data_IF_836536013787
#
_entry.id   IF_836536013787
#
_cell.length_a   1.000
_cell.length_b   1.000
_cell.length_c   1.000
_cell.angle_alpha   90.00
_cell.angle_beta   90.00
_cell.angle_gamma   90.00
#
_symmetry.space_group_name_H-M   'P 1'
#
loop_
_entity.id
_entity.type
_entity.pdbx_description
1 polymer ?
#
# COMPACT_ATOMS: atom_id res chain seq x y z
N UNK A 1 -6.23 44.01 3.18
CA UNK A 1 -7.29 42.79 3.36
C UNK A 1 -7.15 42.19 1.82
N UNK A 2 -7.93 42.35 1.20
CA UNK A 2 -8.20 41.93 -0.40
C UNK A 2 -6.96 40.70 -1.13
N UNK A 3 -5.91 40.95 -0.93
CA UNK A 3 -4.50 40.23 -1.35
C UNK A 3 -4.48 38.85 0.15
N UNK A 4 -4.55 39.60 1.38
CA UNK A 4 -4.74 38.58 2.62
C UNK A 4 -5.60 37.23 2.26
N UNK A 5 -7.22 37.97 1.71
CA UNK A 5 -8.08 36.70 1.34
C UNK A 5 -7.99 35.74 0.32
N UNK A 6 -7.45 36.93 -0.29
CA UNK A 6 -7.43 35.56 -1.71
C UNK A 6 -6.40 34.72 -1.69
N UNK A 7 -5.14 35.03 -0.90
CA UNK A 7 -4.29 34.26 -0.28
C UNK A 7 -4.36 33.11 -0.13
N UNK A 8 -5.38 33.11 1.62
CA UNK A 8 -6.08 32.68 2.31
C UNK A 8 -7.29 31.36 1.93
N UNK A 9 -8.01 32.09 0.68
CA UNK A 9 -8.66 30.92 -0.39
C UNK A 9 -7.92 30.44 -0.80
N UNK A 10 -7.21 30.57 -1.37
CA UNK A 10 -6.55 29.80 -2.59
C UNK A 10 -6.24 28.44 -1.42
N UNK A 11 -5.16 28.71 -0.51
CA UNK A 11 -4.36 27.82 0.54
C UNK A 11 -5.52 27.16 1.18
N UNK A 12 -6.90 27.29 1.48
CA UNK A 12 -8.29 26.55 2.14
C UNK A 12 -8.57 25.88 0.96
N UNK A 13 -9.04 26.23 -0.27
CA UNK A 13 -9.33 25.33 -1.13
C UNK A 13 -8.62 24.36 -1.47
N UNK A 14 -7.21 24.67 -1.62
CA UNK A 14 -6.18 23.78 -1.67
C UNK A 14 -6.21 22.17 -0.84
N UNK A 15 -5.90 22.83 0.15
CA UNK A 15 -6.10 21.80 1.63
C UNK A 15 -7.35 21.56 1.95
N UNK A 16 -8.13 22.28 2.01
CA UNK A 16 -9.76 21.73 2.21
C UNK A 16 -10.37 20.48 1.53
N UNK A 17 -9.64 20.67 -0.29
CA UNK A 17 -10.36 19.82 -1.34
C UNK A 17 -9.49 18.10 -0.60
N UNK A 18 -8.30 18.05 -0.68
CA UNK A 18 -7.56 17.32 -0.11
C UNK A 18 -8.20 16.44 1.15
N UNK A 19 -8.89 16.97 2.14
CA UNK A 19 -9.47 16.73 3.51
C UNK A 19 -10.23 16.52 3.03
N UNK A 20 -11.39 17.11 2.13
CA UNK A 20 -12.62 16.28 1.73
C UNK A 20 -12.61 15.39 1.50
N UNK A 21 -11.45 14.69 0.18
CA UNK A 21 -11.11 13.34 -0.34
C UNK A 21 -11.28 12.69 0.77
N UNK A 22 -9.92 12.74 1.98
CA UNK A 22 -9.49 11.94 2.77
C UNK A 22 -10.87 11.40 3.63
N UNK A 23 -11.66 12.79 4.06
CA UNK A 23 -12.71 12.66 4.96
C UNK A 23 -13.47 11.96 4.39
N UNK A 24 -14.08 11.92 3.03
CA UNK A 24 -15.21 11.20 2.61
C UNK A 24 -15.12 9.79 2.58
N UNK A 25 -13.61 9.38 2.17
CA UNK A 25 -12.97 7.78 2.21
C UNK A 25 -13.25 7.14 3.46
N UNK A 26 -13.07 7.90 4.59
CA UNK A 26 -12.82 7.66 6.14
C UNK A 26 -13.98 7.28 6.64
N UNK A 27 -15.16 8.44 6.12
CA UNK A 27 -16.24 8.06 6.74
C UNK A 27 -16.85 7.34 6.41
N UNK A 28 -16.79 7.12 4.74
CA UNK A 28 -16.91 5.41 4.11
C UNK A 28 -16.78 3.95 4.71
N UNK A 29 -15.32 4.65 5.08
CA UNK A 29 -15.22 3.08 5.64
C UNK A 29 -15.13 2.38 6.83
N UNK A 30 -15.75 3.49 7.69
CA UNK A 30 -17.14 2.73 9.24
C UNK A 30 -17.76 2.47 8.48
N UNK A 31 -18.36 2.36 7.38
CA UNK A 31 -19.41 1.31 7.27
C UNK A 31 -19.42 -0.32 5.97
N UNK A 32 -17.53 -0.40 6.18
CA UNK A 32 -16.94 -1.32 4.94
C UNK A 32 -17.55 -2.68 6.04
N UNK A 33 -18.17 -3.58 5.68
CA UNK A 33 -18.84 -5.10 5.87
C UNK A 33 -17.61 -5.86 5.33
N UNK A 34 -17.18 -6.97 6.61
CA UNK A 34 -16.49 -8.26 6.47
C UNK A 34 -17.43 -9.09 5.22
N UNK A 35 -16.42 -9.51 4.49
CA UNK A 35 -17.09 -10.59 3.25
C UNK A 35 -17.61 -11.59 3.98
N UNK A 36 -18.81 -12.43 3.75
CA UNK A 36 -19.08 -13.64 3.93
C UNK A 36 -18.74 -14.62 3.32
N UNK A 37 -17.95 -15.38 3.35
CA UNK A 37 -17.13 -16.20 2.11
C UNK A 37 -18.77 -17.66 2.07
N UNK A 38 -18.58 -17.93 0.99
CA UNK A 38 -19.71 -18.88 0.68
C UNK A 38 -18.50 -20.21 0.54
N UNK A 39 -18.96 -21.32 1.19
CA UNK A 39 -18.16 -22.46 1.00
C UNK A 39 -18.36 -22.95 -0.74
N UNK A 40 -16.56 -23.34 -1.35
CA UNK A 40 -16.84 -24.03 -2.20
C UNK A 40 -15.83 -24.92 -2.06
N UNK A 41 -16.45 -25.94 -3.23
CA UNK A 41 -15.43 -27.47 -2.92
C UNK A 41 -14.47 -27.09 -3.83
N UNK A 42 -14.32 -26.05 -4.81
CA UNK A 42 -13.37 -25.33 -5.77
C UNK A 42 -12.02 -25.40 -5.22
N UNK A 43 -11.33 -26.06 -5.42
CA UNK A 43 -9.71 -25.62 -4.94
C UNK A 43 -8.84 -24.73 -6.57
N UNK A 44 -8.52 -23.80 -6.78
CA UNK A 44 -7.88 -23.08 -8.16
C UNK A 44 -6.36 -23.53 -7.41
N UNK A 45 -5.36 -23.80 -8.66
CA UNK A 45 -4.23 -23.55 -8.54
C UNK A 45 -3.84 -22.36 -8.44
N UNK A 46 -2.72 -22.35 -7.26
CA UNK A 46 -2.16 -21.26 -6.86
C UNK A 46 -1.04 -21.32 -6.84
N UNK A 47 -0.05 -20.21 -7.59
CA UNK A 47 1.13 -20.08 -7.37
C UNK A 47 1.61 -18.65 -6.30
N UNK A 48 2.21 -18.92 -5.23
CA UNK A 48 2.54 -17.87 -4.72
C UNK A 48 3.94 -17.35 -4.48
N UNK A 49 4.29 -16.34 -5.73
CA UNK A 49 5.67 -15.77 -5.92
C UNK A 49 5.99 -14.91 -5.08
N UNK A 50 7.28 -15.46 -4.20
CA UNK A 50 7.99 -14.29 -3.65
C UNK A 50 9.19 -14.32 -4.24
N UNK A 51 9.67 -12.90 -4.85
CA UNK A 51 10.50 -12.28 -5.10
C UNK A 51 11.67 -12.20 -4.17
N UNK A 52 12.79 -12.32 -3.96
CA UNK A 52 13.75 -12.03 -3.38
C UNK A 52 14.86 -11.62 -4.02
N UNK A 53 15.82 -10.18 -3.65
CA UNK A 53 17.11 -9.63 -3.94
C UNK A 53 17.90 -9.54 -2.94
N UNK A 54 18.82 -10.55 -2.68
CA UNK A 54 19.75 -10.38 -1.45
C UNK A 54 18.89 -10.92 -0.12
N UNK A 55 17.59 -11.15 -0.08
CA UNK A 55 16.93 -11.55 1.05
C UNK A 55 17.91 -12.85 2.11
N UNK A 56 18.69 -13.02 1.95
CA UNK A 56 18.89 -14.04 2.77
C UNK A 56 18.48 -14.61 4.04
N UNK A 57 18.20 -13.48 4.83
CA UNK A 57 18.47 -13.91 6.16
C UNK A 57 17.14 -13.84 6.82
N UNK A 58 15.88 -13.30 5.88
CA UNK A 58 14.43 -13.50 6.61
C UNK A 58 13.86 -15.01 5.48
N UNK A 59 13.97 -14.69 4.11
CA UNK A 59 13.57 -16.28 2.92
C UNK A 59 13.02 -17.69 3.07
N UNK A 60 14.34 -18.15 3.85
CA UNK A 60 13.95 -19.09 4.58
C UNK A 60 12.27 -19.57 5.18
N UNK A 61 12.74 -18.59 6.44
CA UNK A 61 11.33 -18.25 7.63
C UNK A 61 10.39 -18.31 6.72
N UNK A 62 10.55 -17.58 5.79
CA UNK A 62 8.74 -16.99 5.20
C UNK A 62 8.76 -17.82 4.07
N UNK A 63 9.50 -18.73 3.54
CA UNK A 63 9.04 -19.68 2.81
C UNK A 63 8.78 -21.15 3.71
N UNK A 64 9.08 -21.18 3.93
CA UNK A 64 8.82 -22.47 5.52
C UNK A 64 6.78 -21.63 5.90
N UNK A 65 6.68 -20.85 6.40
CA UNK A 65 5.69 -20.08 6.81
C UNK A 65 5.00 -19.83 5.32
N UNK A 66 5.34 -19.68 4.21
CA UNK A 66 4.21 -19.60 3.12
C UNK A 66 3.54 -21.49 3.04
N UNK A 67 4.62 -22.39 3.70
CA UNK A 67 4.03 -23.50 2.66
C UNK A 67 2.70 -24.20 3.75
N UNK A 68 2.93 -23.10 4.88
CA UNK A 68 1.65 -23.54 5.83
C UNK A 68 0.38 -23.32 6.00
N UNK A 69 0.15 -23.29 4.66
CA UNK A 69 -1.49 -22.78 4.53
C UNK A 69 -2.74 -23.75 4.77
N UNK A 70 -3.48 -23.18 5.15
CA UNK A 70 -4.98 -24.02 5.43
C UNK A 70 -5.43 -24.47 3.94
N UNK A 71 -5.14 -24.56 3.00
CA UNK A 71 -5.44 -24.71 1.40
C UNK A 71 -4.88 -26.19 0.63
N UNK A 72 -5.24 -27.13 0.08
CA UNK A 72 -4.97 -27.93 -0.60
C UNK A 72 -3.73 -28.34 -1.05
N UNK A 73 -2.88 -29.04 -0.66
CA UNK A 73 -1.62 -29.32 -0.77
C UNK A 73 -1.02 -29.52 -2.37
N UNK A 74 -1.79 -30.37 -2.87
CA UNK A 74 -1.40 -30.23 -4.39
C UNK A 74 -2.19 -29.37 -5.19
N UNK A 75 -2.61 -28.29 -4.49
CA UNK A 75 -3.41 -26.68 -5.25
C UNK A 75 -2.20 -25.36 -4.93
N UNK A 76 -1.39 -25.83 -4.53
CA UNK A 76 -0.80 -24.49 -3.94
C UNK A 76 1.00 -24.95 -4.51
N UNK A 77 1.66 -23.82 -4.90
CA UNK A 77 3.27 -24.25 -4.87
C UNK A 77 3.85 -22.87 -4.86
N UNK A 78 4.89 -22.80 -3.74
CA UNK A 78 5.42 -21.73 -3.03
C UNK A 78 6.71 -21.68 -3.73
N UNK A 79 6.89 -20.59 -4.63
CA UNK A 79 7.51 -20.15 -5.55
C UNK A 79 9.10 -19.35 -4.85
N UNK A 80 10.00 -19.30 -4.95
CA UNK A 80 10.68 -18.07 -4.33
C UNK A 80 11.56 -18.02 -5.63
N UNK A 81 11.96 -16.57 -5.79
CA UNK A 81 12.40 -16.08 -6.68
C UNK A 81 13.83 -15.88 -6.77
N UNK A 82 15.04 -16.18 -6.48
CA UNK A 82 15.95 -16.10 -5.85
C UNK A 82 17.53 -15.02 -6.80
N UNK A 83 17.18 -14.09 -6.58
CA UNK A 83 18.16 -12.81 -7.27
C UNK A 83 19.01 -12.93 -6.24
N UNK A 84 20.67 -13.31 -6.88
CA UNK A 84 21.95 -12.73 -6.11
C UNK A 84 21.72 -13.61 -4.76
N UNK A 85 21.06 -14.39 -4.17
CA UNK A 85 21.15 -15.03 -3.22
C UNK A 85 22.50 -16.14 -2.91
N UNK A 86 22.93 -16.03 -1.63
CA UNK A 86 23.99 -16.92 -1.89
C UNK A 86 23.88 -18.55 -1.50
N UNK A 87 24.91 -19.25 -1.77
CA UNK A 87 25.00 -20.43 -2.26
C UNK A 87 23.93 -21.69 -0.92
N UNK A 88 24.25 -21.37 0.22
CA UNK A 88 23.88 -21.49 1.75
C UNK A 88 22.77 -21.83 1.75
N UNK A 89 22.33 -20.34 1.29
CA UNK A 89 20.77 -20.13 1.36
C UNK A 89 19.98 -20.93 0.09
N UNK A 90 20.73 -20.82 -0.99
CA UNK A 90 20.46 -21.72 -2.33
C UNK A 90 20.03 -23.18 -1.74
N UNK A 91 20.98 -23.71 -1.33
CA UNK A 91 21.23 -24.82 -0.80
C UNK A 91 19.70 -25.29 0.06
N UNK A 92 19.86 -24.38 1.47
CA UNK A 92 18.91 -24.81 2.12
C UNK A 92 17.04 -25.06 2.00
N UNK A 93 17.07 -24.12 0.68
CA UNK A 93 15.77 -23.64 -0.24
C UNK A 93 15.38 -24.80 -0.85
N UNK A 94 16.40 -25.33 -1.58
CA UNK A 94 16.52 -26.96 -2.15
C UNK A 94 16.39 -27.95 -0.97
N UNK A 95 16.21 -27.49 0.12
CA UNK A 95 16.24 -28.49 0.61
C UNK A 95 14.40 -28.68 1.13
N UNK A 96 13.81 -27.94 0.96
CA UNK A 96 12.55 -27.18 1.37
C UNK A 96 11.38 -27.81 0.39
N UNK A 97 10.01 -28.18 0.73
CA UNK A 97 9.02 -28.45 -0.90
C UNK A 97 8.77 -26.87 -1.32
N UNK A 98 9.66 -26.27 -2.17
CA UNK A 98 9.33 -24.86 -2.62
C UNK A 98 10.19 -24.69 -4.39
N UNK A 99 9.09 -24.07 -5.10
CA UNK A 99 10.40 -24.03 -6.55
C UNK A 99 10.88 -22.60 -6.04
N UNK A 100 12.09 -23.39 -6.60
CA UNK A 100 13.32 -22.30 -6.49
C UNK A 100 13.99 -22.29 -8.19
N UNK A 101 13.62 -20.85 -8.18
CA UNK A 101 13.84 -19.93 -9.62
C UNK A 101 14.80 -18.69 -8.97
N UNK A 102 16.30 -19.83 -10.10
CA UNK A 102 17.48 -18.59 -9.66
C UNK A 102 17.24 -17.68 -10.52
N UNK A 103 17.39 -16.58 -10.23
CA UNK A 103 17.70 -15.52 -11.03
C UNK A 103 18.95 -14.50 -11.56
N UNK A 104 19.61 -13.86 -12.58
CA UNK A 104 20.61 -12.82 -11.63
C UNK A 104 20.35 -11.69 -12.85
N UNK A 105 20.09 -10.65 -12.56
CA UNK A 105 19.94 -8.98 -13.12
C UNK A 105 21.07 -8.43 -13.53
N UNK A 106 21.90 -7.78 -14.42
CA UNK A 106 22.42 -6.67 -14.55
C UNK A 106 21.60 -5.33 -13.78
N UNK A 107 20.46 -5.21 -13.36
CA UNK A 107 20.02 -3.91 -13.25
C UNK A 107 18.27 -5.12 -12.23
N UNK A 108 18.27 -5.45 -11.10
CA UNK A 108 17.59 -6.19 -10.32
C UNK A 108 16.26 -5.27 -10.12
N UNK A 109 15.26 -6.03 -10.69
CA UNK A 109 13.98 -5.00 -10.70
C UNK A 109 12.34 -6.24 -10.20
N UNK A 110 12.10 -6.01 -9.30
CA UNK A 110 10.59 -6.56 -8.67
C UNK A 110 9.97 -7.85 -10.35
N UNK A 111 10.11 -6.47 -10.97
CA UNK A 111 9.24 -7.27 -11.99
C UNK A 111 9.96 -7.98 -13.31
N UNK A 112 11.08 -7.73 -13.68
CA UNK A 112 12.03 -8.81 -14.14
C UNK A 112 11.89 -9.66 -13.35
N UNK A 113 12.25 -9.81 -12.05
CA UNK A 113 11.98 -11.40 -11.10
C UNK A 113 10.42 -11.96 -11.58
N UNK A 114 9.35 -11.36 -11.61
CA UNK A 114 8.10 -11.34 -11.66
C UNK A 114 8.24 -12.34 -13.14
N UNK A 115 8.53 -11.72 -13.82
CA UNK A 115 8.13 -12.01 -15.32
C UNK A 115 8.72 -13.12 -15.33
N UNK A 116 10.45 -13.65 -15.50
CA UNK A 116 11.36 -14.11 -15.43
C UNK A 116 10.24 -15.81 -15.13
N UNK A 117 10.17 -15.79 -13.72
CA UNK A 117 9.33 -16.90 -13.16
C UNK A 117 8.05 -17.17 -13.71
N UNK A 118 7.80 -16.44 -14.32
CA UNK A 118 5.67 -16.53 -15.11
C UNK A 118 6.34 -17.27 -16.60
N UNK A 119 7.59 -17.12 -17.01
CA UNK A 119 8.17 -17.39 -18.30
C UNK A 119 8.50 -19.01 -17.54
N UNK A 120 8.99 -19.35 -16.70
CA UNK A 120 9.66 -20.90 -16.69
C UNK A 120 8.03 -21.71 -15.92
N UNK A 121 7.44 -20.80 -15.22
CA UNK A 121 6.23 -21.50 -14.77
C UNK A 121 5.20 -21.85 -15.70
N UNK A 122 4.83 -21.08 -16.57
CA UNK A 122 3.98 -21.69 -17.94
C UNK A 122 2.84 -21.27 -17.53
N UNK A 123 1.99 -21.94 -18.10
CA UNK A 123 0.38 -21.49 -17.67
C UNK A 123 -0.42 -22.27 -16.96
N UNK A 124 0.05 -23.27 -16.11
CA UNK A 124 -0.54 -24.30 -14.97
C UNK A 124 -1.34 -24.18 -13.75
N UNK A 125 -1.29 -22.29 -13.73
CA UNK A 125 -2.15 -21.75 -12.25
C UNK A 125 -3.22 -21.08 -12.86
N UNK A 126 -3.94 -21.30 -11.84
CA UNK A 126 -5.05 -19.98 -11.71
C UNK A 126 -5.21 -18.91 -11.76
N UNK A 127 -4.31 -18.76 -9.93
CA UNK A 127 -4.46 -17.62 -9.80
C UNK A 127 -2.56 -17.47 -9.45
N UNK A 128 -2.09 -16.34 -9.27
CA UNK A 128 -1.17 -16.02 -9.03
C UNK A 128 -1.26 -14.74 -7.36
N UNK A 129 -0.37 -15.75 -6.67
CA UNK A 129 0.09 -14.41 -5.21
C UNK A 129 1.34 -13.98 -5.08
N UNK A 130 1.36 -12.61 -4.34
CA UNK A 130 2.78 -11.99 -5.12
C UNK A 130 2.81 -11.78 -3.51
N UNK A 131 4.24 -11.85 -2.83
CA UNK A 131 4.06 -11.74 -1.55
C UNK A 131 5.53 -10.98 -1.19
N UNK A 132 6.14 -10.33 -0.52
CA UNK A 132 7.68 -9.99 -0.75
C UNK A 132 7.81 -10.94 0.44
N UNK A 133 9.51 -10.86 0.28
CA UNK A 133 10.40 -11.90 0.74
C UNK A 133 10.71 -11.76 2.20
N UNK A 134 10.32 -10.76 3.04
CA UNK A 134 9.86 -10.52 4.33
C UNK A 134 8.56 -10.79 5.15
N UNK A 135 7.70 -11.06 4.37
CA UNK A 135 6.20 -11.08 4.43
C UNK A 135 5.59 -12.67 4.91
N UNK A 136 4.85 -12.35 6.18
CA UNK A 136 3.71 -13.96 6.43
C UNK A 136 2.90 -13.43 6.37
N UNK A 137 2.27 -14.85 5.69
CA UNK A 137 0.59 -14.98 4.93
C UNK A 137 -0.19 -15.25 6.38
N UNK A 138 -1.14 -15.57 6.61
CA UNK A 138 -1.93 -16.09 7.75
C UNK A 138 -2.30 -17.23 7.16
N UNK A 139 -2.19 -18.64 8.02
CA UNK A 139 -2.87 -19.88 7.34
C UNK A 139 -3.86 -20.02 6.31
N UNK A 140 -4.97 -18.96 6.67
CA UNK A 140 -6.10 -18.85 5.81
C UNK A 140 -6.36 -18.34 4.59
N UNK A 141 -5.05 -17.59 4.56
CA UNK A 141 -5.21 -16.33 2.70
C UNK A 141 -5.41 -16.87 1.55
N UNK A 142 -4.47 -18.30 1.55
CA UNK A 142 -5.49 -18.85 0.34
C UNK A 142 -6.50 -18.75 0.19
N UNK A 143 -7.22 -19.97 0.96
CA UNK A 143 -8.44 -19.97 1.31
C UNK A 143 -9.49 -18.94 0.97
N UNK A 144 -9.43 -17.80 1.65
CA UNK A 144 -10.04 -16.16 1.49
C UNK A 144 -10.16 -15.89 -0.04
N UNK A 145 -8.45 -15.38 -0.23
CA UNK A 145 -8.48 -15.42 -1.84
C UNK A 145 -8.80 -16.28 -2.73
N UNK A 146 -9.15 -17.65 -3.24
CA UNK A 146 -9.90 -18.26 -3.48
C UNK A 146 -11.40 -18.44 -4.08
N UNK A 147 -11.87 -17.89 -2.34
CA UNK A 147 -13.16 -17.43 -2.38
C UNK A 147 -13.44 -16.10 -3.22
N UNK A 148 -12.62 -15.48 -2.83
CA UNK A 148 -12.81 -14.21 -3.74
C UNK A 148 -12.59 -14.23 -5.16
N UNK A 149 -12.22 -14.81 -5.82
CA UNK A 149 -12.34 -15.36 -6.94
C UNK A 149 -13.28 -16.20 -7.73
N UNK A 150 -13.80 -16.88 -6.97
CA UNK A 150 -15.07 -17.69 -7.36
C UNK A 150 -16.29 -16.70 -7.21
N UNK A 151 -16.00 -15.28 -6.54
CA UNK A 151 -16.94 -14.46 -6.59
C UNK A 151 -16.73 -13.33 -7.86
N UNK A 152 -15.92 -13.82 -8.32
CA UNK A 152 -15.52 -13.31 -10.00
C UNK A 152 -14.56 -12.20 -10.09
N UNK A 153 -13.82 -11.85 -8.71
CA UNK A 153 -12.77 -11.07 -9.15
C UNK A 153 -11.62 -11.20 -9.60
N UNK A 154 -10.94 -10.63 -10.54
CA UNK A 154 -9.65 -10.98 -11.19
C UNK A 154 -8.44 -10.48 -10.45
N UNK A 155 -8.68 -9.44 -9.86
CA UNK A 155 -7.45 -8.86 -8.68
C UNK A 155 -8.13 -8.82 -7.15
N UNK A 156 -7.71 -8.87 -6.57
CA UNK A 156 -7.70 -8.78 -4.83
C UNK A 156 -6.37 -7.96 -4.33
N UNK A 157 -6.37 -7.16 -3.21
CA UNK A 157 -5.70 -6.85 -2.15
C UNK A 157 -6.31 -7.03 -1.25
N UNK A 158 -5.19 -8.42 -0.40
CA UNK A 158 -5.17 -8.80 0.98
C UNK A 158 -4.84 -7.92 2.39
N UNK A 159 -5.40 -7.66 3.60
CA UNK A 159 -4.98 -6.68 4.68
C UNK A 159 -3.29 -6.83 4.58
N UNK A 160 -2.71 -6.12 4.55
CA UNK A 160 -0.90 -6.10 5.18
C UNK A 160 -1.37 -5.29 6.56
N UNK A 161 -0.58 -5.60 7.38
CA UNK A 161 -0.61 -5.38 8.75
C UNK A 161 0.71 -5.11 9.41
N UNK A 162 0.95 -4.91 10.73
CA UNK A 162 2.88 -5.02 10.88
C UNK A 162 2.82 -6.62 11.42
N UNK A 163 3.96 -6.63 11.45
CA UNK A 163 4.34 -8.26 11.64
C UNK A 163 5.42 -7.69 13.27
N UNK A 164 5.58 -6.27 13.37
CA UNK A 164 6.39 -5.53 14.65
C UNK A 164 6.05 -4.02 15.00
N UNK A 165 5.66 -4.16 16.29
CA UNK A 165 5.24 -2.53 16.83
C UNK A 165 6.11 -2.43 18.00
N UNK A 166 7.73 -2.91 18.11
CA UNK A 166 8.55 -2.97 19.42
C UNK A 166 9.19 -1.60 20.04
N UNK A 167 9.39 -0.69 18.54
CA UNK A 167 9.47 0.82 18.79
C UNK A 167 8.52 1.73 18.63
N UNK A 168 8.83 3.13 18.61
CA UNK A 168 7.89 4.29 18.33
C UNK A 168 7.81 4.34 16.56
N UNK A 169 9.06 4.30 16.12
CA UNK A 169 8.86 4.45 14.34
C UNK A 169 8.14 3.14 13.90
N UNK A 170 8.08 1.88 14.01
CA UNK A 170 7.38 0.53 13.72
C UNK A 170 5.29 1.17 14.24
N UNK A 171 5.43 1.27 15.48
CA UNK A 171 3.96 2.04 15.20
C UNK A 171 3.21 2.53 14.66
N UNK A 172 4.19 4.07 14.48
CA UNK A 172 3.87 4.97 13.55
C UNK A 172 3.89 4.22 12.07
N UNK A 173 4.37 4.23 11.65
CA UNK A 173 4.25 3.21 10.32
C UNK A 173 3.23 2.13 10.27
N UNK A 174 2.79 1.42 11.23
CA UNK A 174 2.24 0.41 11.47
C UNK A 174 0.57 1.28 11.68
N UNK A 175 0.66 2.43 11.74
CA UNK A 175 -0.44 3.42 12.24
C UNK A 175 -0.67 3.49 10.69
N UNK A 176 0.09 4.00 9.78
CA UNK A 176 0.06 4.89 8.24
C UNK A 176 -0.50 3.87 7.65
N UNK A 177 0.22 2.52 8.14
CA UNK A 177 -0.37 1.40 7.02
C UNK A 177 -1.99 1.15 7.27
N UNK A 178 -2.50 1.04 8.53
CA UNK A 178 -3.72 0.99 8.63
C UNK A 178 -4.50 1.67 8.13
N UNK A 179 -4.12 3.23 8.63
CA UNK A 179 -5.12 4.38 7.72
C UNK A 179 -5.09 4.34 6.37
N UNK A 180 -4.19 3.62 5.81
CA UNK A 180 -4.17 3.57 4.01
C UNK A 180 -5.52 2.30 4.11
N UNK A 181 -5.32 1.22 5.02
CA UNK A 181 -5.80 0.21 4.60
C UNK A 181 -7.95 0.48 4.68
N UNK A 182 -7.61 1.49 5.58
CA UNK A 182 -9.11 2.28 5.75
C UNK A 182 -9.88 3.47 4.85
N UNK A 183 -8.96 4.09 4.41
CA UNK A 183 -9.33 5.13 3.48
C UNK A 183 -9.42 4.63 1.92
N UNK A 184 -7.68 4.29 1.65
CA UNK A 184 -7.74 3.72 0.11
C UNK A 184 -8.01 2.34 -0.12
N UNK A 185 -8.67 1.37 0.91
CA UNK A 185 -9.01 -0.55 0.30
C UNK A 185 -11.04 -0.28 1.10
N UNK A 186 -11.51 0.14 2.35
CA UNK A 186 -12.01 -0.09 2.97
C UNK A 186 -13.51 0.88 2.41
N UNK A 187 -12.75 2.30 2.67
CA UNK A 187 -13.37 3.13 2.08
C UNK A 187 -14.00 3.69 0.62
N UNK A 188 -12.84 3.45 0.03
CA UNK A 188 -13.00 2.75 -1.59
C UNK A 188 -14.06 1.99 -1.74
N UNK A 189 -13.84 0.84 -1.21
CA UNK A 189 -14.62 -0.38 -1.85
C UNK A 189 -16.13 -0.30 -1.57
N UNK A 190 -16.66 0.50 -0.13
CA UNK A 190 -17.74 1.00 0.32
C UNK A 190 -18.47 1.93 -0.84
N UNK A 191 -17.60 2.94 -1.28
CA UNK A 191 -18.03 3.72 -2.62
C UNK A 191 -18.28 3.43 -4.10
N UNK A 192 -18.28 1.95 -4.11
CA UNK A 192 -18.02 1.44 -5.14
C UNK A 192 -17.13 1.51 -6.46
N UNK A 193 -16.08 2.21 -5.80
CA UNK A 193 -14.24 1.96 -6.29
C UNK A 193 -13.51 0.83 -5.79
N UNK A 194 -12.62 0.88 -6.77
CA UNK A 194 -11.23 -0.12 -6.58
C UNK A 194 -10.80 -0.19 -5.34
N UNK A 195 -9.91 -1.07 -4.53
CA UNK A 195 -8.89 -1.04 -3.32
C UNK A 195 -7.84 -0.94 -4.13
N UNK A 196 -6.87 -0.16 -3.71
CA UNK A 196 -5.63 0.15 -3.56
C UNK A 196 -4.46 -1.23 -3.73
N UNK A 197 -3.70 -1.49 -4.27
CA UNK A 197 -2.89 -2.72 -4.37
C UNK A 197 -1.61 -1.70 -3.54
N UNK A 198 -0.62 -2.80 -3.04
CA UNK A 198 0.62 -2.56 -2.39
C UNK A 198 2.07 -2.93 -2.61
N UNK A 199 1.95 -4.03 -3.35
CA UNK A 199 3.09 -4.54 -4.25
C UNK A 199 3.38 -6.05 -3.24
N UNK A 200 2.26 -6.29 -2.45
CA UNK A 200 2.53 -7.37 -1.31
C UNK A 200 1.51 -7.91 -1.16
N UNK A 201 1.16 -9.04 -0.81
CA UNK A 201 -0.05 -9.22 -0.62
C UNK A 201 -1.42 -9.21 -1.14
N UNK A 202 -1.32 -9.26 -2.41
CA UNK A 202 -2.13 -9.26 -3.38
C UNK A 202 -2.07 -10.67 -4.18
N UNK A 203 -3.54 -11.18 -4.60
CA UNK A 203 -3.54 -12.23 -5.96
C UNK A 203 -4.67 -11.88 -7.07
N UNK A 204 -3.89 -12.28 -8.36
CA UNK A 204 -4.53 -11.94 -9.34
C UNK A 204 -4.79 -12.92 -10.64
N UNK A 205 -5.84 -13.19 -10.87
CA UNK A 205 -5.64 -14.34 -12.48
C UNK A 205 -4.73 -14.49 -13.16
N UNK A 206 -4.14 -15.74 -12.87
CA UNK A 206 -2.26 -16.23 -13.63
C UNK A 206 -2.19 -15.21 -14.87
N UNK A 207 -3.38 -15.94 -15.75
CA UNK A 207 -3.17 -15.52 -17.37
C UNK A 207 -3.16 -14.33 -17.53
N UNK A 208 -4.07 -13.26 -16.75
CA UNK A 208 -3.98 -11.87 -17.05
C UNK A 208 -2.83 -11.53 -16.68
N UNK A 209 -2.76 -11.58 -15.16
CA UNK A 209 -1.37 -10.85 -14.57
C UNK A 209 0.27 -10.99 -15.37
N UNK A 210 -0.32 -12.25 -16.00
CA UNK A 210 0.97 -12.47 -16.66
C UNK A 210 1.47 -12.04 -17.56
N UNK A 211 0.42 -11.30 -18.79
CA UNK A 211 0.15 -10.60 -20.05
C UNK A 211 0.07 -9.60 -19.38
N UNK A 212 -0.15 -9.31 -17.86
CA UNK A 212 -0.14 -7.43 -18.01
C UNK A 212 1.50 -7.12 -17.36
N UNK A 213 1.94 -8.26 -16.43
CA UNK A 213 3.29 -8.11 -16.52
C UNK A 213 4.55 -7.97 -17.12
N UNK A 214 3.90 -8.52 -18.63
CA UNK A 214 5.09 -8.85 -19.70
C UNK A 214 5.16 -7.08 -20.15
N UNK A 215 3.94 -6.45 -20.08
CA UNK A 215 3.78 -4.70 -20.42
C UNK A 215 4.47 -3.77 -19.54
N UNK A 216 4.72 -4.55 -18.21
CA UNK A 216 5.45 -3.56 -17.08
C UNK A 216 6.92 -3.03 -16.99
N UNK A 217 7.78 -2.26 -17.08
CA UNK A 217 9.23 -2.14 -17.16
C UNK A 217 9.53 -1.12 -15.91
N UNK A 218 8.68 -1.01 -14.93
CA UNK A 218 8.94 -0.09 -13.64
C UNK A 218 10.10 -0.80 -13.12
N UNK A 219 11.07 0.31 -12.60
CA UNK A 219 12.12 0.53 -11.88
C UNK A 219 11.87 0.30 -10.48
N UNK A 220 10.48 1.21 -9.89
CA UNK A 220 10.00 1.12 -8.46
C UNK A 220 8.61 1.17 -8.85
N UNK A 221 7.95 0.90 -7.96
CA UNK A 221 5.82 0.92 -7.96
C UNK A 221 5.50 0.34 -9.07
N UNK A 222 5.91 -0.60 -9.53
CA UNK A 222 5.45 -1.78 -10.00
C UNK A 222 4.07 -1.57 -9.89
N UNK A 223 3.31 -2.09 -8.65
CA UNK A 223 2.31 -2.09 -7.89
C UNK A 223 1.50 -1.07 -8.96
N UNK A 224 1.71 0.10 -8.78
CA UNK A 224 1.56 1.27 -9.08
C UNK A 224 0.82 1.16 -10.50
N UNK A 225 1.68 0.91 -11.75
CA UNK A 225 1.35 0.96 -12.44
C UNK A 225 0.77 -0.34 -13.20
N UNK A 226 0.39 -1.69 -12.63
CA UNK A 226 0.11 -2.67 -12.73
C UNK A 226 -1.55 -1.86 -12.63
N UNK A 227 -1.85 -1.28 -11.16
CA UNK A 227 -3.21 -0.59 -10.65
C UNK A 227 -3.68 0.03 -11.72
N UNK A 228 -2.99 1.16 -12.38
CA UNK A 228 -3.33 2.31 -13.44
C UNK A 228 -3.63 1.34 -14.58
N UNK A 229 -2.84 0.51 -15.06
CA UNK A 229 -3.30 -0.15 -16.49
C UNK A 229 -4.80 -1.16 -15.74
N UNK A 230 -4.80 -1.89 -14.86
CA UNK A 230 -6.15 -2.71 -14.72
C UNK A 230 -7.58 -1.60 -14.87
N UNK A 231 -7.34 -0.79 -14.09
CA UNK A 231 -8.15 0.61 -13.20
C UNK A 231 -8.61 1.10 -15.03
N UNK A 232 -7.77 1.81 -15.76
CA UNK A 232 -8.16 2.12 -17.43
C UNK A 232 -9.03 0.75 -18.06
N UNK A 233 -8.49 -0.19 -18.08
CA UNK A 233 -9.45 -1.85 -18.66
C UNK A 233 -10.91 -1.68 -18.07
N UNK A 234 -11.10 -0.76 -16.52
CA UNK A 234 -12.05 -1.25 -16.25
C UNK A 234 -12.19 -2.29 -15.08
N UNK A 235 -11.38 -3.04 -14.67
CA UNK A 235 -11.37 -4.36 -14.07
C UNK A 235 -11.19 -3.37 -12.33
N UNK A 236 -12.04 -4.17 -11.89
CA UNK A 236 -11.67 -3.83 -9.93
C UNK A 236 -11.29 -4.50 -9.35
N UNK A 237 -10.72 -3.90 -8.50
CA UNK A 237 -9.52 -4.74 -7.28
C UNK A 237 -10.38 -5.18 -6.10
N UNK A 238 -10.93 -5.89 -6.00
CA UNK A 238 -11.36 -6.61 -4.71
C UNK A 238 -10.71 -6.33 -3.32
N UNK A 239 -11.07 -5.94 -1.87
CA UNK A 239 -10.32 -6.13 -0.81
C UNK A 239 -10.63 -6.89 -0.08
N UNK A 240 -9.74 -8.11 1.01
CA UNK A 240 -9.87 -8.56 2.13
C UNK A 240 -9.20 -8.28 3.11
N UNK A 241 -10.19 -7.80 3.63
CA UNK A 241 -9.84 -7.25 5.34
C UNK A 241 -9.45 -7.97 5.88
N UNK A 242 -9.93 -9.37 6.12
CA UNK A 242 -9.01 -10.56 6.89
C UNK A 242 -8.49 -11.79 6.32
N UNK A 243 -7.78 -11.46 5.23
CA UNK A 243 -6.73 -12.36 4.74
C UNK A 243 -5.46 -11.49 4.90
N UNK A 244 -5.10 -11.78 6.11
CA UNK A 244 -3.93 -11.22 6.50
C UNK A 244 -2.59 -11.30 6.44
N UNK A 245 -1.48 -10.28 5.88
CA UNK A 245 -0.34 -10.24 5.61
C UNK A 245 0.55 -9.73 6.86
N UNK A 246 1.16 -9.83 7.35
CA UNK A 246 2.06 -9.35 8.35
C UNK A 246 3.80 -9.29 7.40
N UNK A 247 3.54 -7.66 7.80
CA UNK A 247 5.01 -7.23 6.81
C UNK A 247 5.81 -6.42 7.88
N UNK A 248 7.28 -6.01 8.12
CA UNK A 248 8.49 -5.71 8.55
C UNK A 248 8.29 -4.61 8.51
N UNK A 249 7.67 -3.29 9.55
CA UNK A 249 7.86 -1.95 9.91
C UNK A 249 8.91 -1.39 10.08
N UNK A 250 8.76 -0.45 9.50
CA UNK A 250 10.33 0.54 9.41
C UNK A 250 10.52 1.07 10.75
N UNK A 251 11.85 0.48 11.57
CA UNK A 251 12.91 1.21 12.75
C UNK A 251 13.23 2.18 12.69
N UNK A 252 13.66 2.46 11.89
CA UNK A 252 14.90 3.44 11.73
C UNK A 252 14.21 4.24 11.03
N UNK A 253 14.53 6.22 11.12
CA UNK A 253 14.29 7.55 10.78
C UNK A 253 15.23 7.65 9.06
N UNK A 254 16.38 6.88 8.93
CA UNK A 254 17.09 6.90 7.89
C UNK A 254 16.28 6.23 6.67
N UNK A 255 15.99 4.54 7.01
CA UNK A 255 15.45 4.21 5.99
C UNK A 255 13.90 4.39 5.81
N UNK A 256 13.04 4.90 6.76
CA UNK A 256 12.00 5.69 6.16
C UNK A 256 12.46 7.18 5.27
N UNK A 257 12.78 7.83 5.35
CA UNK A 257 13.08 8.58 4.80
C UNK A 257 13.75 8.33 3.42
N UNK A 258 14.25 7.24 3.13
CA UNK A 258 14.90 6.73 1.86
C UNK A 258 13.42 5.89 0.94
N UNK A 259 13.05 5.56 2.25
CA UNK A 259 11.80 4.59 1.58
C UNK A 259 10.63 5.44 0.57
N UNK A 260 10.13 6.86 1.58
CA UNK A 260 9.31 8.00 1.47
C UNK A 260 9.55 8.37 0.10
N UNK A 261 10.99 8.67 0.09
CA UNK A 261 11.45 9.41 -0.87
C UNK A 261 11.33 8.53 -2.61
N UNK A 262 11.41 7.27 -2.32
CA UNK A 262 11.09 6.81 -3.42
C UNK A 262 9.83 6.40 -3.75
N UNK A 263 8.75 6.36 -2.59
CA UNK A 263 7.51 6.01 -3.44
C UNK A 263 6.87 7.59 -3.85
N UNK A 264 7.11 8.90 -2.83
CA UNK A 264 7.00 10.00 -3.62
C UNK A 264 7.61 10.30 -5.14
N UNK A 265 8.52 9.65 -5.81
CA UNK A 265 9.45 10.05 -6.79
C UNK A 265 8.05 8.79 -7.84
N UNK A 266 8.03 7.82 -7.16
CA UNK A 266 7.15 7.04 -8.40
C UNK A 266 5.65 7.62 -8.56
N UNK A 267 4.93 8.34 -7.48
CA UNK A 267 3.89 9.02 -7.62
C UNK A 267 3.93 10.12 -8.57
N UNK A 268 4.74 10.81 -8.15
CA UNK A 268 4.96 11.93 -9.58
C UNK A 268 5.00 11.72 -10.56
N UNK A 269 5.66 10.80 -11.16
CA UNK A 269 5.53 10.43 -11.88
C UNK A 269 4.54 9.54 -12.99
N UNK A 270 3.97 8.48 -11.76
CA UNK A 270 2.70 7.70 -12.42
C UNK A 270 1.52 9.25 -12.44
N UNK A 271 1.35 10.29 -11.77
CA UNK A 271 1.07 10.95 -11.54
C UNK A 271 0.58 11.75 -13.47
N UNK A 272 2.06 12.22 -13.87
CA UNK A 272 2.20 12.85 -14.82
C UNK A 272 2.02 12.21 -16.66
N UNK A 273 2.81 11.08 -16.22
CA UNK A 273 2.26 9.78 -17.12
C UNK A 273 0.67 9.59 -17.10
N UNK A 274 0.09 9.28 -16.35
CA UNK A 274 -1.17 8.37 -16.25
C UNK A 274 -2.35 9.91 -15.97
N UNK A 275 -2.31 10.85 -15.58
CA UNK A 275 -3.51 11.96 -15.38
C UNK A 275 -4.46 12.24 -16.37
N UNK A 276 -3.45 13.13 -17.61
CA UNK A 276 -4.23 13.58 -18.72
C UNK A 276 -5.04 12.08 -19.19
N UNK A 277 -4.86 10.99 -19.15
CA UNK A 277 -5.35 9.79 -19.81
C UNK A 277 -6.46 9.93 -19.14
N UNK A 278 -6.17 9.53 -17.80
CA UNK A 278 -7.33 9.44 -16.88
C UNK A 278 -8.98 10.42 -16.83
N UNK A 279 -8.65 11.83 -16.92
CA UNK A 279 -9.31 12.65 -17.12
C UNK A 279 -10.19 12.53 -18.95
N UNK A 280 -9.62 12.13 -19.79
CA UNK A 280 -10.29 11.52 -21.36
C UNK A 280 -10.97 10.39 -20.83
N UNK A 281 -10.53 9.39 -20.13
CA UNK A 281 -10.96 8.41 -19.50
C UNK A 281 -12.80 8.52 -18.61
N UNK A 282 -12.31 9.48 -17.81
CA UNK A 282 -13.77 9.79 -17.08
C UNK A 282 -14.85 10.56 -18.00
N UNK A 283 -14.75 11.85 -18.63
CA UNK A 283 -15.07 12.25 -19.38
C UNK A 283 -15.90 11.67 -20.72
N UNK A 284 -15.23 10.43 -21.30
CA UNK A 284 -15.09 9.62 -22.34
C UNK A 284 -16.31 8.55 -22.41
N UNK A 285 -15.88 8.11 -21.29
CA UNK A 285 -15.66 6.34 -20.92
C UNK A 285 -17.04 6.55 -19.11
N UNK A 286 -16.62 7.28 -18.75
CA UNK A 286 -17.12 7.16 -17.11
C UNK A 286 -16.50 6.51 -16.17
N UNK A 287 -15.11 6.35 -16.58
CA UNK A 287 -14.45 5.69 -15.62
C UNK A 287 -13.41 6.05 -14.71
N UNK A 288 -14.77 6.45 -14.04
CA UNK A 288 -14.40 7.12 -11.87
C UNK A 288 -12.73 6.46 -11.91
N UNK A 289 -13.29 5.25 -11.24
CA UNK A 289 -11.71 4.53 -10.92
C UNK A 289 -10.69 5.07 -10.99
N UNK A 290 -10.39 4.88 -12.21
CA UNK A 290 -9.16 5.36 -13.39
C UNK A 290 -8.71 6.82 -12.65
N UNK A 291 -9.54 7.97 -12.97
CA UNK A 291 -9.75 8.97 -13.00
C UNK A 291 -9.21 9.47 -11.23
N UNK A 292 -10.05 8.61 -10.35
CA UNK A 292 -9.67 8.73 -8.53
C UNK A 292 -8.61 8.16 -8.16
N UNK A 293 -8.15 6.95 -8.89
CA UNK A 293 -6.42 6.30 -8.95
C UNK A 293 -5.27 7.56 -9.43
N UNK A 294 -5.86 8.04 -10.22
CA UNK A 294 -4.50 9.61 -10.86
C UNK A 294 -4.73 10.33 -10.19
N UNK A 295 -5.92 11.08 -9.31
CA UNK A 295 -6.19 11.63 -7.93
C UNK A 295 -5.27 11.03 -6.97
N UNK A 296 -5.67 10.37 -6.54
CA UNK A 296 -4.65 9.71 -5.15
C UNK A 296 -3.24 10.10 -5.42
N UNK A 297 -2.61 9.89 -6.66
CA UNK A 297 -0.46 10.54 -6.63
C UNK A 297 -0.99 11.74 -6.39
N UNK A 298 -1.64 12.76 -6.58
CA UNK A 298 -1.29 14.01 -6.64
C UNK A 298 -1.82 14.37 -4.91
N UNK A 299 -2.81 13.76 -3.97
CA UNK A 299 -3.17 14.16 -2.70
C UNK A 299 -1.63 14.09 -1.90
N UNK A 300 -1.04 15.48 -1.12
CA UNK A 300 -0.26 15.16 0.02
C UNK A 300 0.12 14.34 0.66
N UNK A 301 1.36 14.12 1.13
CA UNK A 301 1.42 12.60 2.12
C UNK A 301 0.65 13.49 3.55
N UNK A 302 -0.12 12.54 3.61
CA UNK A 302 -1.31 12.61 4.89
C UNK A 302 -0.73 13.46 6.31
N UNK A 303 0.59 12.99 6.89
CA UNK A 303 1.38 13.30 8.12
C UNK A 303 1.84 14.94 7.24
N UNK A 304 2.01 15.29 6.26
CA UNK A 304 2.56 16.40 5.63
C UNK A 304 0.64 17.58 6.10
N UNK A 305 0.01 16.95 5.36
CA UNK A 305 -1.72 17.48 5.32
C UNK A 305 -2.15 17.69 6.25
N UNK A 306 -2.43 16.86 7.21
CA UNK A 306 -2.40 17.14 8.68
C UNK A 306 -1.74 17.91 9.82
N UNK A 307 -0.16 18.44 9.15
CA UNK A 307 0.34 19.57 9.93
C UNK A 307 0.27 20.99 9.56
N UNK A 308 -0.18 20.44 8.09
CA UNK A 308 -0.37 21.93 7.26
C UNK A 308 -2.04 22.54 7.71
N UNK A 309 -2.50 21.80 7.83
CA UNK A 309 -3.83 22.31 7.81
C UNK A 309 -4.28 22.55 9.35
N UNK A 310 -3.06 21.71 10.64
CA UNK A 310 -3.45 22.41 11.83
C UNK A 310 -2.79 24.20 12.22
N UNK A 311 -1.71 23.74 11.40
CA UNK A 311 -0.76 25.27 11.30
C UNK A 311 -1.42 25.99 11.05
N UNK A 312 -1.82 25.77 9.64
CA UNK A 312 -2.23 26.91 8.76
C UNK A 312 -3.73 27.72 9.40
N UNK A 313 -4.33 26.34 10.11
CA UNK A 313 -6.07 26.87 10.27
C UNK A 313 -5.53 27.59 11.87
N UNK A 314 -4.65 27.43 12.74
CA UNK A 314 -4.44 28.17 14.16
C UNK A 314 -4.14 29.27 13.29
N UNK A 315 -2.76 29.54 12.54
CA UNK A 315 -2.76 30.68 11.92
C UNK A 315 -3.22 31.99 11.69
N UNK A 316 -4.43 31.04 10.35
CA UNK A 316 -5.76 32.71 9.68
C UNK A 316 -6.58 32.74 10.88
N UNK A 317 -6.84 31.46 11.75
CA UNK A 317 -8.16 31.67 12.90
C UNK A 317 -7.41 32.63 13.72
N UNK A 318 -6.67 32.56 14.02
CA UNK A 318 -5.59 34.06 14.82
C UNK A 318 -5.70 35.06 14.09
N UNK A 319 -5.30 35.57 13.00
CA UNK A 319 -5.27 36.44 12.15
C UNK A 319 -6.03 36.95 12.02
N UNK A 320 -7.60 36.17 11.72
CA UNK A 320 -8.64 36.55 10.94
C UNK A 320 -9.51 37.14 12.56
N UNK A 321 -9.12 36.96 13.63
CA UNK A 321 -9.75 37.44 14.75
C UNK A 321 -9.08 39.00 15.02
N UNK A 322 -7.41 38.89 14.91
CA UNK A 322 -6.92 40.52 15.51
C UNK A 322 -6.98 41.03 14.19
N UNK A 323 -7.39 40.93 12.95
CA UNK A 323 -7.43 41.91 11.49
C UNK A 323 -8.88 41.88 11.58
N UNK A 324 -9.76 41.67 12.41
CA UNK A 324 -11.42 41.35 11.77
C UNK A 324 -11.71 40.71 10.54
N UNK A 325 -10.91 39.62 10.12
CA UNK A 325 -11.30 38.98 9.15
C UNK A 325 -12.63 38.30 8.68
N UNK A 326 -12.71 37.38 7.77
CA UNK A 326 -14.13 37.54 7.42
C UNK A 326 -14.32 35.95 8.08
N UNK A 327 -15.67 36.21 8.68
CA UNK A 327 -16.01 35.15 10.07
C UNK A 327 -15.83 33.44 8.85
N UNK A 328 -16.57 33.84 7.94
CA UNK A 328 -16.72 32.37 6.87
C UNK A 328 -15.47 31.51 7.04
N UNK A 329 -14.48 32.56 6.03
CA UNK A 329 -13.09 31.59 6.45
C UNK A 329 -12.53 31.33 7.33
N UNK A 330 -12.78 32.08 8.72
CA UNK A 330 -12.37 31.25 10.12
C UNK A 330 -13.47 29.67 10.34
N UNK A 331 -14.30 30.09 10.05
CA UNK A 331 -15.56 29.11 10.32
C UNK A 331 -14.64 27.81 9.16
N UNK A 332 -14.35 28.01 8.30
CA UNK A 332 -14.45 27.01 7.17
C UNK A 332 -12.60 26.22 7.22
N UNK A 333 -11.81 27.52 8.07
CA UNK A 333 -10.55 26.70 8.86
C UNK A 333 -11.07 25.78 9.51
N UNK A 334 -12.01 26.17 10.81
CA UNK A 334 -12.15 25.48 11.66
C UNK A 334 -12.35 23.91 11.24
N UNK A 335 -13.40 24.42 10.37
CA UNK A 335 -14.34 22.95 9.83
C UNK A 335 -13.40 22.02 9.28
N UNK A 336 -12.49 22.79 8.40
CA UNK A 336 -11.64 21.76 7.64
C UNK A 336 -10.73 21.38 8.70
N UNK A 337 -10.08 21.67 10.25
CA UNK A 337 -8.93 21.25 10.75
C UNK A 337 -10.08 19.95 11.83
N UNK A 338 -10.92 20.56 11.87
CA UNK A 338 -12.04 19.25 12.40
C UNK A 338 -12.37 18.01 11.74
N UNK A 339 -12.65 18.08 10.02
CA UNK A 339 -12.38 17.14 9.07
C UNK A 339 -11.47 16.34 9.12
N UNK A 340 -10.28 16.88 9.04
CA UNK A 340 -8.89 16.72 8.69
C UNK A 340 -8.49 15.65 9.95
N UNK A 341 -8.95 16.17 11.23
CA UNK A 341 -8.37 15.39 12.55
C UNK A 341 -9.27 14.29 12.73
N UNK A 342 -10.87 14.13 12.37
CA UNK A 342 -11.98 13.07 12.30
C UNK A 342 -10.92 11.90 11.33
N UNK A 343 -10.88 12.45 9.99
CA UNK A 343 -10.51 11.81 9.04
C UNK A 343 -9.01 10.26 9.32
N UNK A 344 -8.50 11.07 10.15
CA UNK A 344 -7.20 10.32 10.80
C UNK A 344 -7.97 9.26 12.03
N UNK A 345 -8.82 9.72 13.22
CA UNK A 345 -9.30 9.54 13.92
C UNK A 345 -10.18 8.01 13.53
N UNK A 346 -11.02 7.94 12.90
CA UNK A 346 -12.19 7.16 12.26
C UNK A 346 -11.15 5.59 11.37
N UNK A 347 -9.74 6.03 10.52
CA UNK A 347 -8.72 5.54 10.02
C UNK A 347 -8.08 4.58 10.96
N UNK A 348 -7.71 5.07 12.53
CA UNK A 348 -6.77 4.00 13.08
C UNK A 348 -7.96 3.08 13.50
N UNK A 349 -7.41 1.38 14.12
CA UNK A 349 -8.07 0.56 14.74
C UNK A 349 -7.96 0.90 16.07
N UNK A 350 -9.06 0.08 16.87
CA UNK A 350 -9.25 0.22 18.60
C UNK A 350 -7.96 -0.14 18.96
N UNK A 351 -7.34 -1.02 18.54
CA UNK A 351 -5.89 -1.98 19.20
C UNK A 351 -5.08 -1.20 19.28
N UNK A 352 -4.98 0.46 18.29
CA UNK A 352 -3.58 1.49 18.33
C UNK A 352 -4.17 2.32 19.19
N UNK A 353 -5.44 2.88 20.40
CA UNK A 353 -5.48 3.14 21.26
C UNK A 353 -4.56 2.74 22.38
N UNK A 354 -3.84 2.84 22.70
CA UNK A 354 -2.74 2.35 23.50
C UNK A 354 -1.71 3.79 24.06
N UNK A 355 -1.18 3.05 25.22
CA UNK A 355 -0.19 4.46 26.01
C UNK A 355 1.06 4.87 25.25
N UNK A 356 1.37 2.94 24.26
CA UNK A 356 2.69 3.26 23.66
C UNK A 356 2.30 3.91 22.17
N UNK A 357 1.27 4.20 21.86
CA UNK A 357 0.65 5.05 20.61
C UNK A 357 1.01 6.32 20.91
N UNK A 358 0.37 6.66 21.96
CA UNK A 358 0.26 8.08 22.34
C UNK A 358 1.43 8.71 22.45
N UNK A 359 2.50 7.84 23.18
CA UNK A 359 4.17 8.35 22.73
C UNK A 359 4.85 8.34 21.66
N UNK A 360 4.20 7.60 21.22
CA UNK A 360 4.59 7.54 19.41
C UNK A 360 4.58 8.89 18.65
N UNK A 361 3.64 8.94 18.80
CA UNK A 361 2.88 9.96 18.28
C UNK A 361 3.73 11.74 18.74
N UNK A 362 4.64 11.72 19.69
CA UNK A 362 5.68 12.40 19.74
C UNK A 362 6.32 12.55 19.01
N UNK A 363 6.89 11.65 18.22
CA UNK A 363 7.63 11.52 17.17
C UNK A 363 6.98 11.76 15.87
N UNK A 364 5.55 12.73 15.74
CA UNK A 364 5.10 13.01 14.32
C UNK A 364 6.02 14.20 13.79
N UNK A 365 6.33 15.17 14.92
CA UNK A 365 7.02 16.60 14.32
C UNK A 365 8.41 15.67 13.40
N UNK A 366 9.05 15.10 14.00
CA UNK A 366 10.17 14.79 13.27
C UNK A 366 10.03 13.80 12.06
N UNK A 367 8.75 13.07 12.01
CA UNK A 367 8.31 12.29 10.83
C UNK A 367 7.98 13.18 9.68
N UNK A 368 7.32 14.83 10.54
CA UNK A 368 6.85 15.54 9.49
C UNK A 368 7.88 16.22 8.53
N UNK A 369 9.38 16.77 9.44
CA UNK A 369 10.07 16.88 9.02
C UNK A 369 11.41 16.04 7.78
N UNK A 370 11.32 14.84 8.09
CA UNK A 370 11.64 13.83 7.22
C UNK A 370 10.89 13.84 5.78
N UNK A 371 9.38 14.01 6.09
CA UNK A 371 8.39 13.54 4.60
C UNK A 371 9.23 15.03 3.89
N UNK A 372 8.93 15.76 4.60
CA UNK A 372 9.41 17.75 4.17
C UNK A 372 10.98 17.57 3.11
N UNK A 373 12.24 17.23 4.24
CA UNK A 373 13.14 16.89 3.30
C UNK A 373 12.88 15.70 2.27
N UNK A 374 12.35 14.94 2.40
CA UNK A 374 12.05 13.60 1.18
C UNK A 374 11.03 14.11 -0.25
N UNK A 375 10.29 15.19 0.45
CA UNK A 375 9.98 15.90 -0.90
C UNK A 375 10.75 16.89 -1.73
N UNK A 376 11.60 17.67 -1.02
CA UNK A 376 12.86 18.50 -1.68
C UNK A 376 13.37 17.84 -2.03
N UNK A 377 14.16 16.17 -1.85
CA UNK A 377 15.19 15.40 -2.30
C UNK A 377 14.52 14.18 -3.18
N UNK A 378 13.06 14.80 -4.22
CA UNK A 378 12.43 13.73 -5.04
C UNK A 378 13.79 13.34 -6.33
N UNK A 379 13.81 14.70 -7.01
CA UNK A 379 15.00 14.27 -8.05
C UNK A 379 16.01 12.92 -8.08
N UNK A 380 15.99 12.47 -8.85
CA UNK A 380 16.62 11.14 -9.38
C UNK A 380 16.28 10.00 -8.45
N UNK A 381 15.30 9.99 -7.35
CA UNK A 381 15.07 8.82 -6.27
C UNK A 381 14.68 7.81 -7.33
N UNK A 382 14.45 7.29 -8.35
CA UNK A 382 13.87 6.52 -8.79
C UNK A 382 14.41 5.70 -10.34
N UNK A 383 15.61 6.05 -10.40
CA UNK A 383 16.98 5.57 -10.82
C UNK A 383 17.64 4.53 -10.34
N UNK A 384 17.59 4.15 -9.49
CA UNK A 384 17.98 2.92 -8.90
C UNK A 384 17.50 2.15 -7.92
N UNK A 385 17.20 0.82 -7.61
CA UNK A 385 16.73 0.00 -6.71
C UNK A 385 17.69 0.27 -5.42
N UNK A 386 17.12 0.54 -4.38
CA UNK A 386 17.64 0.53 -3.31
C UNK A 386 17.65 0.06 -2.57
N UNK A 387 18.54 -1.46 -2.60
CA UNK A 387 17.58 -2.64 -1.01
C UNK A 387 17.31 -2.03 -0.21
N UNK A 388 16.29 -2.67 1.09
CA UNK A 388 15.87 -2.55 2.28
C UNK A 388 16.66 -3.94 3.15
N UNK A 389 17.44 -3.94 4.04
CA UNK A 389 17.94 -4.67 4.57
C UNK A 389 17.36 -5.25 5.46
N UNK A 390 16.11 -6.50 5.63
CA UNK A 390 15.56 -7.12 6.86
C UNK A 390 16.00 -8.18 7.28
N UNK A 391 15.64 -8.19 8.95
CA UNK A 391 16.19 -8.65 9.67
C UNK A 391 15.25 -9.56 10.82
N UNK A 392 13.48 -8.67 11.20
CA UNK A 392 12.76 -9.17 12.18
C UNK A 392 12.28 -10.87 12.03
N UNK A 393 12.41 -11.33 12.89
CA UNK A 393 12.39 -12.91 13.20
C UNK A 393 11.47 -13.02 12.84
N UNK A 394 10.65 -14.45 12.61
CA UNK A 394 8.62 -14.73 13.47
C UNK A 394 8.63 -14.88 14.40
N UNK A 395 9.73 -15.07 15.52
CA UNK A 395 9.52 -14.98 17.05
C UNK A 395 9.00 -13.78 17.67
N UNK A 396 9.38 -12.76 17.10
CA UNK A 396 8.46 -11.44 17.24
C UNK A 396 6.78 -11.28 16.77
N UNK A 397 6.43 -12.24 16.16
CA UNK A 397 5.07 -12.10 15.47
C UNK A 397 3.81 -12.40 16.29
N UNK A 398 3.66 -11.55 17.18
CA UNK A 398 1.99 -12.75 18.05
C UNK A 398 1.18 -12.54 16.68
N UNK A 399 1.21 -14.32 16.43
CA UNK A 399 0.42 -14.38 15.56
C UNK A 399 -1.13 -14.50 16.35
N UNK A 400 -2.09 -13.01 16.26
CA UNK A 400 -3.50 -13.51 17.42
C UNK A 400 -4.03 -14.74 17.22
N UNK A 401 -3.79 -15.36 18.34
CA UNK A 401 -4.71 -16.57 18.81
C UNK A 401 -6.01 -16.27 18.58
#
# INVERSE_FOLDING_TARGET
MIIYSIIQIIVLVLLGLATAYIFIFSVAGLFYRQRRYKHSDKARKVAVLIPGYKEDAVILEVAQAALKQDYPADRFEVVIIADSFQPETIAALKAIPVKLIEVKFEKSTKSKALNKAMEQLGDQYDIAVVLDADNLMARDFLYKVNMAFEDGFTAVQGHRTAKNINNSWAILDAVSEEINNHIFRKGHRVLGLSSAIIGSGMAFDYGYFKNLMSTVDAVGGFDKEIELKMLKQGIKIGYLNDAMVYDEKIQNPEVFSNQRRRWLAAQFHYFKSYFPDACKHVLLKGNVDYFDKAIQFVQPPRILLLGAVMFLAAVFVVLNLLLHGPAVLTLLWIVTAIACTFSFLFSIPRAFYSKKTLVAVAGIPKGMLLMLLSLLKIKGANKTFLHTTHSASSADTKMGS
#
